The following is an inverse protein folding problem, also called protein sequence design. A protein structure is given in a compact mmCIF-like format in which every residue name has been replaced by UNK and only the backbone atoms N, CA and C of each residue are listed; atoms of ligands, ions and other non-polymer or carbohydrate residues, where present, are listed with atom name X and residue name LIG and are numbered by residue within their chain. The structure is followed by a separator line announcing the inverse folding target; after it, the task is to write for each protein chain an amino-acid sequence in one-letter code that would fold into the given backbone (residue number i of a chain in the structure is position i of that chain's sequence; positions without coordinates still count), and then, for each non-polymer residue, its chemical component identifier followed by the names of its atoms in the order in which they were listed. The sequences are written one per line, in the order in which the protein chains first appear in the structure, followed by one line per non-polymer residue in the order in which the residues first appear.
data_IF_681893214648
#
_entry.id   IF_681893214648
#
_cell.length_a   1.000
_cell.length_b   1.000
_cell.length_c   1.000
_cell.angle_alpha   90.00
_cell.angle_beta   90.00
_cell.angle_gamma   90.00
#
_symmetry.space_group_name_H-M   'P 1'
#
loop_
_entity.id
_entity.type
_entity.pdbx_description
1 polymer ?
#
# COMPACT_ATOMS: atom_id res chain seq x y z
N UNK A 1 15.59 4.03 5.92
CA UNK A 1 14.14 4.27 6.96
C UNK A 1 13.40 5.36 5.68
N UNK A 2 12.41 5.17 5.48
CA UNK A 2 11.58 6.48 4.93
C UNK A 2 11.49 6.70 3.30
N UNK A 3 12.48 5.55 2.18
CA UNK A 3 12.48 5.84 0.99
C UNK A 3 11.02 5.93 0.20
N UNK A 4 10.21 4.61 1.03
CA UNK A 4 8.99 4.15 0.36
C UNK A 4 7.91 4.93 -0.04
N UNK A 5 7.82 6.21 1.54
CA UNK A 5 7.11 6.98 1.32
C UNK A 5 7.77 8.49 0.75
N UNK A 6 9.07 8.75 0.73
CA UNK A 6 9.73 10.22 0.00
C UNK A 6 9.41 9.56 -1.44
N UNK A 7 8.97 8.34 -1.83
CA UNK A 7 8.72 8.36 -3.80
C UNK A 7 7.80 8.42 -3.39
N UNK A 8 6.20 8.09 -2.63
CA UNK A 8 5.37 8.83 -2.89
C UNK A 8 5.22 9.95 -2.48
N UNK A 9 5.73 10.56 -1.90
CA UNK A 9 5.54 11.89 -1.68
C UNK A 9 5.63 12.74 -2.86
N UNK A 10 6.86 12.42 -3.58
CA UNK A 10 7.33 12.87 -4.94
C UNK A 10 6.54 12.65 -5.87
N UNK A 11 5.65 11.62 -6.29
CA UNK A 11 4.67 11.56 -6.93
C UNK A 11 3.62 12.32 -6.56
N UNK A 12 2.70 12.60 -5.49
CA UNK A 12 1.96 13.66 -5.01
C UNK A 12 2.17 14.95 -5.45
N UNK A 13 3.24 15.24 -5.75
CA UNK A 13 3.93 16.46 -5.86
C UNK A 13 3.30 17.13 -7.23
N UNK A 14 3.19 15.78 -8.51
CA UNK A 14 2.55 16.09 -9.60
C UNK A 14 1.04 16.74 -9.82
N UNK A 15 0.99 18.10 -9.98
CA UNK A 15 -0.82 18.57 -9.44
C UNK A 15 -1.65 17.69 -10.52
N UNK A 16 -0.71 16.98 -11.91
CA UNK A 16 -2.33 16.16 -12.60
C UNK A 16 -2.00 14.50 -11.93
N UNK A 17 -1.56 14.78 -10.33
CA UNK A 17 -1.93 12.96 -10.07
C UNK A 17 -2.17 13.27 -8.64
N UNK A 18 -3.29 12.65 -8.65
CA UNK A 18 -4.50 12.01 -7.37
C UNK A 18 -3.66 10.81 -6.68
N UNK A 19 -3.18 10.91 -5.85
CA UNK A 19 -2.65 9.26 -4.95
C UNK A 19 -3.23 8.84 -3.90
N UNK A 20 -3.41 7.55 -4.13
CA UNK A 20 -3.97 7.05 -2.65
C UNK A 20 -3.17 5.77 -2.72
N UNK A 21 -2.60 5.16 -1.30
CA UNK A 21 -1.80 4.52 -0.90
C UNK A 21 -2.39 3.34 0.23
N UNK A 22 -2.93 2.41 -0.24
CA UNK A 22 -3.05 1.56 1.09
C UNK A 22 -2.05 0.28 1.18
N UNK A 23 -2.05 0.25 2.67
CA UNK A 23 -0.54 -0.45 3.39
C UNK A 23 -1.74 -1.03 4.54
N UNK A 24 -0.98 -2.19 4.98
CA UNK A 24 -1.87 -2.82 6.34
C UNK A 24 -1.18 -2.02 7.24
N UNK A 25 -1.98 -2.18 8.53
CA UNK A 25 -1.14 -1.68 9.80
C UNK A 25 0.35 -2.35 10.17
N UNK A 26 0.59 -3.48 9.58
CA UNK A 26 1.94 -4.16 10.00
C UNK A 26 2.00 -5.19 9.25
N UNK A 27 3.20 -5.49 8.26
CA UNK A 27 3.58 -7.00 8.18
C UNK A 27 3.88 -7.80 8.71
N UNK A 28 3.49 -9.08 8.84
CA UNK A 28 3.96 -10.12 9.37
C UNK A 28 5.54 -10.90 8.69
N UNK A 29 6.73 -10.41 9.00
CA UNK A 29 7.80 -11.21 8.15
C UNK A 29 8.35 -12.00 9.39
N UNK A 30 8.96 -12.85 8.41
CA UNK A 30 9.78 -14.38 9.24
C UNK A 30 11.12 -13.61 10.38
N UNK A 31 11.69 -12.38 10.13
CA UNK A 31 12.50 -11.91 11.04
C UNK A 31 11.34 -10.80 11.99
N UNK A 32 10.20 -10.37 12.02
CA UNK A 32 9.20 -10.12 13.20
C UNK A 32 8.31 -9.22 12.52
N UNK A 33 7.97 -8.34 13.15
CA UNK A 33 6.65 -7.91 12.59
C UNK A 33 6.99 -5.99 12.45
N UNK A 34 6.65 -6.00 11.62
CA UNK A 34 7.10 -4.52 10.66
C UNK A 34 6.17 -3.85 10.84
N UNK A 35 6.07 -2.80 11.31
CA UNK A 35 4.77 -1.88 11.67
C UNK A 35 5.20 -0.74 10.83
N UNK A 36 3.40 -0.37 10.61
CA UNK A 36 4.03 0.97 9.70
C UNK A 36 4.06 2.35 10.60
N UNK A 37 5.13 2.67 9.79
CA UNK A 37 5.70 4.27 10.21
C UNK A 37 5.03 5.26 9.28
N UNK A 38 4.82 6.16 9.75
CA UNK A 38 4.18 7.17 9.55
C UNK A 38 5.18 8.87 9.71
N UNK A 39 5.84 8.77 8.33
CA UNK A 39 6.94 10.13 8.45
C UNK A 39 6.58 10.90 7.33
N UNK A 40 6.14 10.72 6.25
CA UNK A 40 5.65 11.08 4.63
C UNK A 40 4.81 10.63 3.96
N UNK A 41 3.37 11.34 4.61
CA UNK A 41 2.26 11.44 4.73
C UNK A 41 1.50 12.56 3.61
N UNK A 42 2.32 13.66 3.15
CA UNK A 42 1.98 14.88 3.06
C UNK A 42 1.46 14.72 1.17
N UNK A 43 0.16 15.55 0.57
CA UNK A 43 -0.13 15.37 -0.76
C UNK A 43 -0.58 14.01 -1.21
N UNK A 44 -0.92 13.01 -0.33
CA UNK A 44 -1.42 11.71 -0.81
C UNK A 44 -2.20 11.18 0.01
N UNK A 45 -3.57 10.52 0.02
CA UNK A 45 -4.41 9.63 0.85
C UNK A 45 -3.64 8.49 1.10
N UNK A 46 -3.20 8.08 2.58
CA UNK A 46 -3.25 7.11 2.96
C UNK A 46 -4.05 6.52 3.96
N UNK A 47 -4.46 4.97 3.24
CA UNK A 47 -5.38 4.33 3.94
C UNK A 47 -4.92 3.07 4.57
N UNK A 48 -4.76 3.02 5.56
CA UNK A 48 -4.80 1.62 6.42
C UNK A 48 -5.91 0.87 6.60
N UNK A 49 -5.67 -0.44 6.07
CA UNK A 49 -6.72 -1.60 5.52
C UNK A 49 -6.27 -2.74 6.50
N UNK A 50 -7.23 -3.67 6.48
CA UNK A 50 -7.05 -4.90 7.08
C UNK A 50 -5.68 -6.09 6.41
N UNK A 51 -5.35 -6.83 6.50
CA UNK A 51 -5.01 -7.74 5.49
C UNK A 51 -5.41 -9.39 6.00
N UNK A 52 -5.69 -9.58 4.99
CA UNK A 52 -5.84 -11.30 5.09
C UNK A 52 -4.58 -12.02 4.75
N UNK A 53 -4.45 -13.06 5.73
CA UNK A 53 -3.20 -14.19 5.47
C UNK A 53 -2.12 -13.49 5.32
N UNK A 54 -2.05 -11.74 6.37
CA UNK A 54 -0.70 -11.72 6.62
C UNK A 54 0.37 -12.47 7.39
N UNK A 55 1.58 -12.21 6.44
CA UNK A 55 3.37 -13.23 6.55
C UNK A 55 3.00 -14.47 5.82
N UNK A 56 2.04 -14.74 4.51
CA UNK A 56 1.76 -15.49 3.80
C UNK A 56 2.03 -15.20 2.58
N UNK A 57 3.75 -15.06 2.22
CA UNK A 57 4.46 -14.72 1.22
C UNK A 57 3.39 -14.76 -0.33
N UNK A 58 2.91 -16.02 -0.49
CA UNK A 58 2.53 -16.37 -1.84
C UNK A 58 0.85 -15.58 -1.92
N UNK A 59 0.28 -16.27 -0.94
CA UNK A 59 -1.37 -15.28 -0.87
C UNK A 59 -1.92 -14.64 0.72
N UNK A 60 -1.93 -12.82 -0.05
CA UNK A 60 -2.27 -12.01 0.93
C UNK A 60 -3.05 -10.94 -0.22
N UNK A 61 -4.68 -10.89 1.41
CA UNK A 61 -5.54 -9.65 0.20
C UNK A 61 -6.26 -8.90 0.93
N UNK A 62 -6.16 -7.56 0.51
CA UNK A 62 -7.26 -6.57 1.56
C UNK A 62 -8.45 -6.74 0.96
N UNK A 63 -9.58 -7.35 2.09
CA UNK A 63 -10.87 -7.15 1.85
C UNK A 63 -11.91 -6.10 1.62
N UNK A 64 -11.42 -5.24 1.52
CA UNK A 64 -11.36 -3.84 1.36
C UNK A 64 -11.30 -3.47 0.02
N UNK A 65 -9.96 -3.42 -0.25
CA UNK A 65 -9.40 -3.24 -1.84
C UNK A 65 -10.58 -3.25 -3.18
N UNK A 66 -11.66 -3.95 -3.11
CA UNK A 66 -12.52 -3.92 -4.03
C UNK A 66 -13.42 -2.58 -3.97
N UNK A 67 -13.61 -2.11 -2.58
CA UNK A 67 -14.47 -1.17 -2.53
C UNK A 67 -13.71 0.44 -2.18
N UNK A 68 -12.36 0.15 -1.69
CA UNK A 68 -11.42 1.53 -2.28
C UNK A 68 -11.15 1.92 -3.75
N UNK A 69 -10.90 0.54 -4.62
CA UNK A 69 -10.76 0.83 -6.20
C UNK A 69 -12.36 1.38 -6.84
N UNK A 70 -13.12 1.20 -6.26
CA UNK A 70 -14.53 1.59 -6.80
C UNK A 70 -14.97 2.69 -6.33
N UNK A 71 -14.29 3.42 -5.25
CA UNK A 71 -14.74 4.48 -4.81
C UNK A 71 -13.61 6.25 -5.76
N UNK A 72 -12.24 4.91 -5.23
CA UNK A 72 -11.11 6.15 -6.00
C UNK A 72 -10.92 6.16 -7.44
N UNK A 73 -11.70 4.61 -8.02
CA UNK A 73 -11.23 5.13 -9.37
C UNK A 73 -10.42 5.21 -10.10
N UNK A 74 -9.06 4.96 -9.78
CA UNK A 74 -7.68 4.87 -10.58
C UNK A 74 -7.55 4.65 -11.71
N UNK A 75 -6.94 5.28 -12.66
CA UNK A 75 -6.30 5.15 -13.55
C UNK A 75 -5.45 3.74 -13.64
N UNK A 76 -4.44 4.02 -13.20
CA UNK A 76 -3.34 3.46 -12.92
C UNK A 76 -3.14 2.82 -11.29
N UNK A 77 -3.00 1.44 -11.15
CA UNK A 77 -2.79 0.37 -9.60
C UNK A 77 -1.55 -0.14 -10.09
N UNK A 78 -0.58 0.50 -9.32
CA UNK A 78 0.59 -0.09 -8.91
C UNK A 78 0.68 -0.95 -7.35
N UNK A 79 1.64 -2.00 -7.75
CA UNK A 79 1.36 -2.69 -6.90
C UNK A 79 2.90 -3.14 -6.83
N UNK A 80 3.69 -2.77 -5.89
CA UNK A 80 4.99 -3.38 -5.26
C UNK A 80 4.81 -4.52 -4.73
N UNK A 81 5.07 -5.77 -5.26
CA UNK A 81 5.06 -7.37 -5.47
C UNK A 81 5.38 -8.00 -5.76
N UNK A 82 6.47 -9.08 -5.81
CA UNK A 82 7.32 -9.88 -5.74
C UNK A 82 6.39 -10.64 -6.75
N UNK A 83 7.13 -10.97 -8.86
CA UNK A 83 6.35 -11.64 -9.61
C UNK A 83 5.89 -13.23 -9.62
N UNK A 84 6.10 -13.48 -8.12
CA UNK A 84 5.40 -14.99 -7.83
C UNK A 84 4.58 -15.08 -6.99
N UNK A 85 4.23 -13.65 -6.18
CA UNK A 85 2.91 -13.77 -5.48
C UNK A 85 1.69 -13.36 -6.25
N UNK A 86 0.54 -14.65 -5.48
CA UNK A 86 -0.66 -14.08 -5.71
C UNK A 86 -1.23 -12.94 -5.08
N UNK A 87 -1.18 -11.89 -5.30
CA UNK A 87 -1.99 -10.91 -4.81
C UNK A 87 -2.96 -10.69 -4.98
N UNK A 88 -4.24 -10.88 -4.43
CA UNK A 88 -5.60 -10.61 -4.82
C UNK A 88 -6.30 -9.35 -4.39
#
# INVERSE_FOLDING_TARGET
MGTYQTKLEQIAQHSDVELAVIVPPSWQDPAGEVVLERSHTEGYQLWVEPLRFNGQFHIHYYPTLRQKLRDFRPDILHMDEEPYNLAT
#
